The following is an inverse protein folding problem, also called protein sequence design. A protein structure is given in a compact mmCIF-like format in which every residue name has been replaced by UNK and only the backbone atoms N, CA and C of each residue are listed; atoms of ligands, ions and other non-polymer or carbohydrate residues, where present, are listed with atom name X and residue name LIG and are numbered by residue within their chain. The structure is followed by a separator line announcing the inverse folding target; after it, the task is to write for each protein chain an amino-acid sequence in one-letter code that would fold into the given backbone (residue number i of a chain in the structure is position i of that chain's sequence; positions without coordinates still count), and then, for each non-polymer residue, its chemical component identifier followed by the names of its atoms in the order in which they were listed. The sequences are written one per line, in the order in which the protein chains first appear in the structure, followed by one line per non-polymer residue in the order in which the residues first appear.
data_IF_874359428552
#
_entry.id   IF_874359428552
#
_cell.length_a   1.000
_cell.length_b   1.000
_cell.length_c   1.000
_cell.angle_alpha   90.00
_cell.angle_beta   90.00
_cell.angle_gamma   90.00
#
_symmetry.space_group_name_H-M   'P 1'
#
loop_
_entity.id
_entity.type
_entity.pdbx_description
1 polymer ?
#
# COMPACT_ATOMS: atom_id res chain seq x y z
N UNK A 1 -16.70 76.04 10.73
CA UNK A 1 -15.19 74.81 11.03
C UNK A 1 -15.96 73.60 10.65
N UNK A 2 -15.77 73.19 9.56
CA UNK A 2 -16.12 72.20 8.70
C UNK A 2 -15.13 70.82 8.96
N UNK A 3 -15.58 69.58 9.83
CA UNK A 3 -15.40 68.99 10.22
C UNK A 3 -14.95 67.77 8.96
N UNK A 4 -13.78 67.25 8.99
CA UNK A 4 -13.49 66.46 7.86
C UNK A 4 -14.15 65.14 8.34
N UNK A 5 -14.90 64.56 8.06
CA UNK A 5 -15.62 62.99 8.31
C UNK A 5 -14.34 61.96 7.35
N UNK A 6 -13.34 61.50 8.08
CA UNK A 6 -12.32 60.70 7.35
C UNK A 6 -13.23 59.67 6.89
N UNK A 7 -13.88 58.96 5.61
CA UNK A 7 -14.47 57.58 5.67
C UNK A 7 -13.51 56.42 5.65
N UNK A 8 -14.08 55.46 6.79
CA UNK A 8 -13.26 53.98 7.12
C UNK A 8 -13.25 53.19 5.74
N UNK A 9 -13.77 53.12 5.06
CA UNK A 9 -14.33 51.86 3.97
C UNK A 9 -13.72 51.56 3.19
N UNK A 10 -12.28 52.50 2.73
CA UNK A 10 -11.65 51.91 1.70
C UNK A 10 -10.61 51.29 2.00
N UNK A 11 -9.96 51.64 3.35
CA UNK A 11 -9.13 50.81 3.94
C UNK A 11 -9.09 49.16 4.10
N UNK A 12 -10.35 49.03 4.77
CA UNK A 12 -11.32 47.50 5.22
C UNK A 12 -11.25 46.68 4.19
N UNK A 13 -11.81 47.05 2.97
CA UNK A 13 -11.71 46.05 1.82
C UNK A 13 -10.52 45.70 1.37
N UNK A 14 -9.22 47.06 1.70
CA UNK A 14 -8.07 46.35 1.37
C UNK A 14 -7.49 44.93 2.13
N UNK A 15 -7.53 45.25 3.01
CA UNK A 15 -7.09 44.68 4.27
C UNK A 15 -7.79 42.81 4.48
N UNK A 16 -8.69 42.76 3.64
CA UNK A 16 -9.93 41.35 3.92
C UNK A 16 -9.47 40.86 2.28
N UNK A 17 -8.76 41.54 1.77
CA UNK A 17 -8.28 41.39 0.33
C UNK A 17 -7.15 40.71 0.28
N UNK A 18 -6.33 41.40 1.15
CA UNK A 18 -4.92 40.23 1.53
C UNK A 18 -4.93 39.06 2.61
N UNK A 19 -5.73 39.46 2.99
CA UNK A 19 -6.42 38.34 4.29
C UNK A 19 -6.78 37.15 3.31
N UNK A 20 -7.58 37.29 2.45
CA UNK A 20 -8.17 36.26 1.87
C UNK A 20 -6.92 35.45 0.74
N UNK A 21 -6.34 36.21 0.39
CA UNK A 21 -4.49 35.83 -0.38
C UNK A 21 -3.81 35.23 0.47
N UNK A 22 -3.69 35.70 1.71
CA UNK A 22 -2.81 34.92 2.52
C UNK A 22 -3.61 33.36 3.07
N UNK A 23 -4.88 33.37 3.14
CA UNK A 23 -5.32 32.22 3.52
C UNK A 23 -5.21 31.43 3.08
N UNK A 24 -5.27 31.55 0.96
CA UNK A 24 -5.25 30.86 -0.39
C UNK A 24 -3.65 30.28 0.08
N UNK A 25 -2.70 31.14 -0.13
CA UNK A 25 -1.38 30.92 0.24
C UNK A 25 -0.97 29.87 0.91
N UNK A 26 -1.29 30.18 2.46
CA UNK A 26 -1.01 28.88 3.05
C UNK A 26 -2.19 27.37 2.95
N UNK A 27 -3.18 27.78 2.70
CA UNK A 27 -3.92 26.29 2.04
C UNK A 27 -3.07 25.98 1.05
N UNK A 28 -2.70 26.34 0.01
CA UNK A 28 -1.80 25.97 -0.89
C UNK A 28 -0.36 25.34 -0.06
N UNK A 29 0.23 26.39 0.63
CA UNK A 29 1.63 25.69 1.07
C UNK A 29 1.27 24.12 2.19
N UNK A 30 0.55 24.48 2.74
CA UNK A 30 -0.27 23.24 3.65
C UNK A 30 0.17 21.87 2.84
N UNK A 31 -1.03 21.94 1.60
CA UNK A 31 -0.93 20.92 0.23
C UNK A 31 0.36 20.68 -0.05
N UNK A 32 1.43 21.55 -0.12
CA UNK A 32 2.40 21.07 -1.03
C UNK A 32 3.31 20.39 0.31
N UNK A 33 3.40 20.81 1.36
CA UNK A 33 4.23 20.60 2.79
C UNK A 33 3.56 18.93 2.92
N UNK A 34 2.07 18.45 3.01
CA UNK A 34 1.85 17.63 2.99
C UNK A 34 2.13 16.46 2.01
N UNK A 35 2.47 17.05 0.83
CA UNK A 35 2.81 15.88 -0.64
C UNK A 35 3.86 15.72 -0.81
N UNK A 36 5.30 16.59 -0.02
CA UNK A 36 6.25 16.57 0.55
C UNK A 36 6.41 14.96 1.67
N UNK A 37 5.44 15.59 2.51
CA UNK A 37 5.62 14.67 3.55
C UNK A 37 5.07 12.87 3.22
N UNK A 38 4.01 12.83 2.43
CA UNK A 38 4.06 11.41 1.68
C UNK A 38 5.20 11.07 0.61
N UNK A 39 5.96 11.91 0.06
CA UNK A 39 7.47 11.72 -0.92
C UNK A 39 8.13 11.22 -0.05
N UNK A 40 8.59 11.80 1.21
CA UNK A 40 9.09 11.33 2.38
C UNK A 40 8.98 9.63 2.85
N UNK A 41 7.69 9.95 3.37
CA UNK A 41 7.54 8.32 3.53
C UNK A 41 6.98 7.40 2.54
N UNK A 42 7.36 7.47 1.30
CA UNK A 42 7.39 7.07 0.26
C UNK A 42 8.55 6.22 0.26
N UNK A 43 9.71 6.79 0.40
CA UNK A 43 10.80 6.88 0.30
C UNK A 43 11.88 6.06 1.31
N UNK A 44 11.00 5.81 2.66
CA UNK A 44 11.37 5.24 3.49
C UNK A 44 10.60 3.64 3.22
N UNK A 45 9.63 3.50 2.43
CA UNK A 45 8.81 2.03 2.51
C UNK A 45 8.80 1.48 1.17
N UNK A 46 9.02 2.11 0.15
CA UNK A 46 9.61 1.24 -0.88
C UNK A 46 10.94 0.77 -0.66
N UNK A 47 10.99 -0.84 -0.96
CA UNK A 47 12.39 -1.40 -0.72
C UNK A 47 13.61 -0.83 -1.75
N UNK A 48 12.88 -0.87 -2.99
CA UNK A 48 13.70 -0.16 -4.39
C UNK A 48 14.12 1.16 -3.89
N UNK A 49 13.33 2.01 -3.23
CA UNK A 49 14.31 3.62 -2.72
C UNK A 49 15.10 3.11 -1.67
N UNK A 50 14.73 2.10 -0.59
CA UNK A 50 15.74 2.76 0.81
C UNK A 50 16.70 1.88 0.65
N UNK A 51 16.58 0.61 -0.80
CA UNK A 51 18.23 0.03 -0.16
C UNK A 51 19.04 0.74 -1.37
N UNK A 52 18.71 2.53 -1.94
CA UNK A 52 19.80 2.97 -2.71
C UNK A 52 20.73 3.84 -1.69
N UNK A 53 21.72 3.46 -2.36
CA UNK A 53 22.78 4.17 -1.56
C UNK A 53 23.08 6.06 -1.42
N UNK A 54 22.36 6.71 -2.59
CA UNK A 54 22.33 7.46 -2.76
C UNK A 54 21.04 8.60 -2.22
N UNK A 55 20.65 9.60 -1.62
CA UNK A 55 19.59 10.01 -1.84
C UNK A 55 18.74 10.77 -2.89
N UNK A 56 17.47 10.02 -3.42
CA UNK A 56 17.49 10.50 -4.32
C UNK A 56 15.83 11.85 -4.61
N UNK A 57 16.15 11.95 -6.00
CA UNK A 57 15.32 13.11 -6.23
C UNK A 57 13.64 12.62 -6.20
N UNK A 58 12.92 13.78 -5.80
CA UNK A 58 11.25 13.15 -5.80
C UNK A 58 10.77 12.81 -6.93
N UNK A 59 11.30 12.86 -8.63
CA UNK A 59 11.09 12.17 -9.13
C UNK A 59 11.59 10.83 -9.37
N UNK A 60 12.92 10.66 -9.36
CA UNK A 60 13.23 9.23 -8.95
C UNK A 60 12.64 8.57 -8.15
N UNK A 61 11.98 8.93 -6.70
CA UNK A 61 11.28 8.32 -5.33
C UNK A 61 10.22 7.92 -6.71
N UNK A 62 9.42 8.41 -6.81
CA UNK A 62 8.07 8.55 -7.49
C UNK A 62 8.24 7.09 -8.93
N UNK A 63 9.16 7.48 -9.49
CA UNK A 63 9.46 6.64 -10.88
C UNK A 63 9.94 5.53 -9.89
N UNK A 64 10.42 5.11 -9.14
CA UNK A 64 11.34 3.92 -8.77
C UNK A 64 9.78 2.99 -7.71
N UNK A 65 8.66 3.85 -7.35
CA UNK A 65 7.58 3.76 -6.71
C UNK A 65 6.20 3.37 -7.54
N UNK A 66 7.05 3.89 -8.77
CA UNK A 66 6.01 2.98 -9.99
C UNK A 66 6.35 2.27 -10.23
N UNK A 67 7.65 1.62 -10.49
CA UNK A 67 8.05 0.28 -11.08
C UNK A 67 8.00 -0.69 -9.82
N UNK A 68 8.25 -0.49 -8.80
CA UNK A 68 8.11 -1.47 -7.60
C UNK A 68 6.50 -2.04 -7.66
N UNK A 69 5.60 -1.03 -7.68
CA UNK A 69 3.97 -1.54 -7.69
C UNK A 69 3.84 -1.99 -9.19
N UNK A 70 4.69 -2.23 -10.40
CA UNK A 70 4.74 -2.71 -11.57
C UNK A 70 5.36 -3.69 -11.38
N UNK A 71 6.71 -4.04 -10.82
CA UNK A 71 6.83 -5.54 -10.23
C UNK A 71 5.81 -6.20 -9.78
N UNK A 72 5.22 -5.76 -8.44
CA UNK A 72 4.42 -6.97 -7.41
C UNK A 72 3.66 -6.85 -7.97
N UNK A 73 2.62 -6.62 -9.10
CA UNK A 73 1.21 -6.37 -10.15
C UNK A 73 1.66 -7.48 -10.99
N UNK A 74 2.40 -7.71 -11.80
CA UNK A 74 2.84 -8.26 -13.13
C UNK A 74 3.83 -9.44 -12.27
N UNK A 75 4.64 -9.31 -11.56
CA UNK A 75 5.09 -10.56 -10.88
C UNK A 75 3.37 -11.47 -10.33
N UNK A 76 2.75 -11.07 -9.34
CA UNK A 76 1.27 -11.75 -8.97
C UNK A 76 0.50 -11.94 -10.56
N UNK A 77 0.88 -11.51 -11.79
CA UNK A 77 0.39 -11.51 -13.04
C UNK A 77 0.70 -12.55 -13.86
N UNK A 78 2.46 -12.61 -14.19
CA UNK A 78 3.09 -13.77 -14.65
C UNK A 78 3.13 -14.50 -13.82
N UNK A 79 2.83 -15.17 -12.05
CA UNK A 79 2.35 -16.78 -11.87
C UNK A 79 1.21 -16.75 -12.19
N UNK A 80 0.39 -15.78 -12.26
CA UNK A 80 -1.28 -16.35 -13.26
C UNK A 80 -1.50 -16.63 -14.55
N UNK A 81 -0.16 -15.86 -15.32
CA UNK A 81 -0.20 -16.38 -16.39
C UNK A 81 0.86 -17.70 -16.67
N UNK A 82 1.49 -18.17 -15.99
CA UNK A 82 2.00 -19.50 -15.55
C UNK A 82 1.14 -20.65 -15.42
N UNK A 83 0.41 -20.54 -14.20
CA UNK A 83 -0.52 -21.05 -14.11
C UNK A 83 -1.49 -21.33 -14.83
N UNK A 84 -1.68 -20.42 -15.97
CA UNK A 84 -2.88 -20.87 -16.40
C UNK A 84 -2.51 -21.43 -18.02
N UNK A 85 -0.84 -21.24 -18.25
CA UNK A 85 -0.01 -21.41 -19.53
C UNK A 85 -0.18 -23.43 -19.10
N UNK A 86 0.33 -23.71 -17.64
CA UNK A 86 0.53 -24.88 -17.36
C UNK A 86 -0.72 -25.61 -17.53
N UNK A 87 -2.03 -25.23 -16.99
CA UNK A 87 -3.48 -25.57 -16.95
C UNK A 87 -4.02 -25.73 -18.64
N UNK A 88 -3.06 -25.30 -20.12
CA UNK A 88 -3.62 -25.08 -21.31
C UNK A 88 -2.98 -26.19 -21.47
N UNK A 89 -1.85 -26.46 -21.14
CA UNK A 89 -0.81 -27.51 -21.63
C UNK A 89 -1.20 -29.12 -21.40
N UNK A 90 -1.66 -29.06 -20.46
CA UNK A 90 -2.49 -30.40 -19.57
C UNK A 90 -3.84 -30.62 -20.44
N UNK A 91 -4.15 -29.84 -20.83
CA UNK A 91 -5.47 -29.79 -22.04
C UNK A 91 -5.65 -30.45 -23.38
N UNK A 92 -4.64 -30.77 -23.56
CA UNK A 92 -4.34 -31.67 -25.11
C UNK A 92 -4.74 -33.05 -25.21
N UNK A 93 -5.05 -33.74 -23.63
CA UNK A 93 -5.29 -35.04 -23.66
C UNK A 93 -6.85 -35.71 -23.50
N UNK A 94 -7.65 -36.03 -24.46
CA UNK A 94 -8.90 -36.18 -24.35
C UNK A 94 -9.88 -35.72 -23.42
N UNK A 95 -11.24 -35.71 -24.59
CA UNK A 95 -12.33 -35.17 -24.64
C UNK A 95 -12.90 -35.73 -22.95
N UNK A 96 -13.63 -35.20 -22.33
CA UNK A 96 -15.01 -35.52 -21.64
C UNK A 96 -15.49 -34.35 -20.67
N UNK A 97 -17.03 -33.94 -21.29
CA UNK A 97 -17.53 -32.60 -20.47
C UNK A 97 -17.61 -32.99 -18.82
N UNK A 98 -16.61 -32.29 -18.01
CA UNK A 98 -17.22 -31.58 -16.92
C UNK A 98 -16.77 -30.13 -16.70
N UNK A 99 -17.61 -29.06 -16.55
CA UNK A 99 -17.75 -27.97 -15.78
C UNK A 99 -16.78 -27.96 -14.78
N UNK A 100 -15.37 -28.11 -14.48
CA UNK A 100 -14.22 -28.30 -13.45
C UNK A 100 -14.18 -26.61 -13.79
N UNK A 101 -14.84 -25.62 -12.84
CA UNK A 101 -14.45 -24.21 -12.61
C UNK A 101 -13.54 -24.16 -11.95
N UNK A 102 -12.59 -23.26 -12.17
CA UNK A 102 -11.11 -23.34 -11.94
C UNK A 102 -10.97 -22.69 -10.75
N UNK A 103 -10.60 -23.86 -9.56
CA UNK A 103 -10.28 -23.47 -8.01
C UNK A 103 -10.02 -22.37 -7.98
N UNK A 104 -10.91 -21.79 -6.79
CA UNK A 104 -10.37 -20.41 -6.97
C UNK A 104 -9.33 -20.33 -5.96
N UNK A 105 -8.09 -19.46 -6.44
CA UNK A 105 -7.30 -19.19 -5.67
C UNK A 105 -7.72 -18.08 -4.84
N UNK A 106 -7.95 -18.73 -3.32
CA UNK A 106 -8.52 -17.74 -2.52
C UNK A 106 -7.36 -16.15 -2.46
N UNK A 107 -8.08 -15.31 -2.48
CA UNK A 107 -7.32 -14.16 -2.99
C UNK A 107 -8.40 -12.94 -2.45
N UNK A 108 -8.38 -12.42 -1.38
CA UNK A 108 -9.07 -11.56 -0.32
C UNK A 108 -8.76 -10.15 -1.28
N UNK A 109 -10.28 -9.40 -1.22
CA UNK A 109 -10.46 -8.54 -2.32
C UNK A 109 -9.36 -7.02 -2.00
N UNK A 110 -8.89 -7.04 -0.81
CA UNK A 110 -7.56 -6.18 -0.18
C UNK A 110 -6.85 -6.88 0.63
N UNK A 111 -5.72 -7.02 0.40
CA UNK A 111 -4.41 -7.44 1.43
C UNK A 111 -4.08 -6.27 2.44
N UNK A 112 -4.73 -6.57 3.55
CA UNK A 112 -4.43 -5.25 4.38
C UNK A 112 -3.94 -5.59 5.51
N UNK A 113 -2.94 -5.13 6.35
CA UNK A 113 -1.65 -5.96 7.35
C UNK A 113 -2.57 -6.64 8.31
N UNK A 114 -3.73 -6.40 9.19
CA UNK A 114 -4.74 -7.26 10.12
C UNK A 114 -5.02 -8.73 8.71
N UNK A 115 -5.18 -8.85 8.00
CA UNK A 115 -5.68 -9.78 7.07
C UNK A 115 -5.34 -10.79 7.39
N UNK A 116 -3.89 -11.06 7.73
CA UNK A 116 -2.83 -12.02 8.47
C UNK A 116 -3.06 -12.44 9.72
N UNK A 117 -3.44 -11.25 10.12
CA UNK A 117 -4.23 -12.09 11.49
C UNK A 117 -5.27 -12.64 11.84
N UNK A 118 -6.44 -12.21 11.55
CA UNK A 118 -7.57 -12.18 10.88
C UNK A 118 -7.11 -13.70 10.65
N UNK A 119 -6.62 -14.50 9.52
CA UNK A 119 -6.49 -15.30 8.75
C UNK A 119 -6.14 -16.52 9.65
N UNK A 120 -4.58 -15.82 10.58
CA UNK A 120 -4.51 -16.72 11.57
C UNK A 120 -5.35 -17.24 13.24
N UNK A 121 -6.15 -16.37 13.09
CA UNK A 121 -7.12 -16.20 14.05
C UNK A 121 -8.62 -17.07 13.74
N UNK A 122 -8.40 -17.45 12.56
CA UNK A 122 -9.91 -18.19 11.83
C UNK A 122 -9.54 -19.42 11.23
N UNK A 123 -7.95 -19.74 11.47
CA UNK A 123 -7.42 -21.11 11.14
C UNK A 123 -7.69 -22.03 12.13
N UNK A 124 -8.42 -23.38 12.32
CA UNK A 124 -8.16 -24.06 13.78
C UNK A 124 -7.00 -24.91 13.73
N UNK A 125 -5.77 -23.79 13.28
CA UNK A 125 -4.73 -24.97 13.49
C UNK A 125 -3.51 -23.61 14.17
N UNK A 126 -2.18 -23.90 13.77
CA UNK A 126 -0.95 -22.86 13.66
C UNK A 126 -0.15 -23.18 12.55
N UNK A 127 0.51 -21.85 12.33
CA UNK A 127 1.45 -21.67 10.82
C UNK A 127 2.69 -22.00 11.10
N UNK A 128 3.37 -22.42 10.34
CA UNK A 128 5.12 -22.49 11.52
C UNK A 128 6.02 -22.38 9.80
N UNK A 129 7.12 -21.76 9.85
CA UNK A 129 7.87 -20.68 8.61
C UNK A 129 8.85 -21.83 9.26
N UNK A 130 9.50 -22.80 8.44
CA UNK A 130 10.92 -23.26 8.39
C UNK A 130 11.76 -23.29 7.26
N UNK A 131 12.87 -23.00 7.22
CA UNK A 131 13.82 -22.99 6.26
C UNK A 131 14.40 -24.09 5.30
N UNK A 132 14.91 -24.69 4.52
CA UNK A 132 14.73 -25.87 3.67
C UNK A 132 15.81 -26.66 4.22
N UNK A 133 16.34 -26.37 5.44
CA UNK A 133 17.00 -27.15 6.45
C UNK A 133 16.77 -27.41 7.63
N UNK A 134 14.98 -27.09 7.62
CA UNK A 134 14.25 -27.74 9.19
C UNK A 134 14.18 -26.34 9.99
N UNK A 135 14.79 -25.58 10.21
CA UNK A 135 15.15 -24.47 11.48
C UNK A 135 13.95 -24.08 11.08
N UNK A 136 13.61 -23.52 12.03
CA UNK A 136 12.52 -22.81 12.55
C UNK A 136 12.76 -21.58 12.65
N UNK A 137 11.93 -20.74 11.67
CA UNK A 137 11.84 -19.32 11.46
C UNK A 137 10.81 -18.17 12.06
N UNK A 138 9.73 -18.82 12.10
CA UNK A 138 8.47 -18.46 12.77
C UNK A 138 7.57 -19.50 12.90
N UNK A 139 6.52 -19.29 14.19
CA UNK A 139 5.92 -20.01 15.05
C UNK A 139 4.25 -18.46 15.49
N UNK A 140 2.92 -19.06 14.83
CA UNK A 140 2.25 -18.60 15.18
C UNK A 140 1.60 -18.54 16.56
N UNK A 141 1.16 -17.67 17.21
CA UNK A 141 1.08 -18.11 18.97
C UNK A 141 -0.40 -19.22 18.94
N UNK A 142 -1.08 -19.42 18.12
CA UNK A 142 -2.05 -20.24 18.33
C UNK A 142 -1.26 -21.81 18.40
N UNK A 143 -0.13 -22.33 17.85
CA UNK A 143 0.82 -23.52 18.54
C UNK A 143 0.61 -23.69 20.05
N UNK A 144 0.30 -22.54 20.64
CA UNK A 144 0.24 -23.16 22.19
C UNK A 144 -0.79 -24.06 23.03
N UNK A 145 -1.76 -23.48 21.43
CA UNK A 145 -3.21 -24.53 22.20
C UNK A 145 -3.15 -25.80 21.23
N UNK A 146 -2.17 -26.14 20.51
CA UNK A 146 -1.81 -27.67 19.98
C UNK A 146 -0.71 -28.46 20.96
N UNK A 147 0.52 -27.64 21.07
CA UNK A 147 1.66 -28.20 21.41
C UNK A 147 1.87 -27.52 22.76
N UNK A 148 1.42 -27.11 23.14
CA UNK A 148 1.29 -26.35 24.87
C UNK A 148 0.72 -28.00 25.87
N UNK A 149 1.51 -28.57 26.63
CA UNK A 149 1.16 -29.45 27.20
C UNK A 149 -0.29 -28.89 28.54
N UNK A 150 -1.50 -29.80 28.24
CA UNK A 150 -2.24 -29.49 29.62
C UNK A 150 -2.14 -29.22 30.89
N UNK A 151 -3.19 -27.88 31.09
CA UNK A 151 -3.42 -28.43 32.99
C UNK A 151 -4.55 -27.49 32.75
#
# INVERSE_FOLDING_TARGET
MASMVSSPAVDEKSHQNRDIRNMRNLAEKQRRDKLNGYINELANTVPLVTMSSKRLDKTSVLRLSAAYLRLNKTSLHRKKLKAKKKLLSLASCSSTSSSATPHQIWRPPKFRFNHLRALIDSVEGFIVVTTGFGKIIYVSHSVENFLGHQN
#
